data_IF_562066886082
#
_entry.id   IF_562066886082
#
_cell.length_a   1.000
_cell.length_b   1.000
_cell.length_c   1.000
_cell.angle_alpha   90.00
_cell.angle_beta   90.00
_cell.angle_gamma   90.00
#
_symmetry.space_group_name_H-M   'P 1'
#
loop_
_entity.id
_entity.type
_entity.pdbx_description
1 polymer ?
#
# COMPACT_ATOMS: atom_id res chain seq x y z
N UNK A 1 -14.86 -6.58 2.14
CA UNK A 1 -14.85 -6.24 3.53
C UNK A 1 -14.06 -7.25 4.07
N UNK A 2 -12.88 -6.83 4.39
CA UNK A 2 -11.67 -6.98 5.12
C UNK A 2 -11.48 -7.15 6.36
N UNK A 3 -12.73 -6.28 7.35
CA UNK A 3 -13.20 -6.30 8.66
C UNK A 3 -13.69 -6.95 9.33
N UNK A 4 -12.65 -7.38 10.55
CA UNK A 4 -13.22 -8.66 11.85
C UNK A 4 -14.41 -7.92 11.81
N UNK A 5 -15.39 -9.19 12.08
CA UNK A 5 -16.62 -9.15 12.55
C UNK A 5 -16.74 -8.55 14.12
N UNK A 6 -17.34 -7.79 14.38
CA UNK A 6 -17.72 -6.66 15.96
C UNK A 6 -15.73 -6.00 15.92
N UNK A 7 -15.81 -5.66 15.14
CA UNK A 7 -14.68 -4.50 15.36
C UNK A 7 -14.40 -3.60 16.30
N UNK A 8 -15.83 -2.83 16.32
CA UNK A 8 -15.63 -2.19 17.50
C UNK A 8 -15.43 -2.78 19.05
N UNK A 9 -16.31 -4.05 19.36
CA UNK A 9 -16.51 -4.43 20.46
C UNK A 9 -14.62 -4.71 20.80
N UNK A 10 -13.64 -5.61 19.95
CA UNK A 10 -12.28 -5.90 19.93
C UNK A 10 -11.80 -4.76 20.20
N UNK A 11 -11.90 -3.45 19.35
CA UNK A 11 -11.25 -1.87 19.98
C UNK A 11 -11.43 -1.47 21.25
N UNK A 12 -12.81 -1.42 21.74
CA UNK A 12 -13.58 -1.35 23.31
C UNK A 12 -12.45 -2.24 24.48
N UNK A 13 -12.41 -3.21 23.62
CA UNK A 13 -11.49 -4.60 24.35
C UNK A 13 -10.17 -3.90 24.83
N UNK A 14 -9.09 -3.88 23.38
CA UNK A 14 -8.36 -3.54 23.65
C UNK A 14 -7.76 -2.09 24.09
N UNK A 15 -9.24 -1.26 23.97
CA UNK A 15 -8.62 0.01 24.69
C UNK A 15 -9.07 -0.01 26.35
N UNK A 16 -10.17 -0.26 26.68
CA UNK A 16 -10.17 -0.93 28.16
C UNK A 16 -8.56 -1.44 29.18
N UNK A 17 -7.89 -2.22 28.24
CA UNK A 17 -6.84 -3.37 28.91
C UNK A 17 -5.73 -2.58 28.71
N UNK A 18 -5.75 -1.34 28.04
CA UNK A 18 -4.79 -0.31 28.06
C UNK A 18 -3.73 -0.96 26.66
N UNK A 19 -4.35 -1.52 25.51
CA UNK A 19 -3.37 -2.21 24.76
C UNK A 19 -2.87 -0.67 24.16
N UNK A 20 -1.60 -0.71 23.76
CA UNK A 20 -0.97 0.48 22.98
C UNK A 20 -1.14 0.26 21.79
N UNK A 21 -0.72 -1.04 21.83
CA UNK A 21 -0.11 -1.79 19.80
C UNK A 21 -0.67 -2.50 19.42
N UNK A 22 -1.81 -2.93 18.27
CA UNK A 22 -2.41 -3.71 17.45
C UNK A 22 -1.75 -3.88 16.51
N UNK A 23 -1.17 -5.59 16.50
CA UNK A 23 -0.43 -6.12 15.21
C UNK A 23 -1.45 -6.99 14.34
N UNK A 24 -1.64 -6.44 12.95
CA UNK A 24 -2.66 -6.84 11.82
C UNK A 24 -1.90 -7.02 10.48
N UNK A 25 -2.81 -7.91 9.49
CA UNK A 25 -2.21 -8.18 8.11
C UNK A 25 -3.33 -8.12 6.88
N UNK A 26 -2.85 -9.27 6.63
CA UNK A 26 -4.22 -9.66 5.33
C UNK A 26 -4.67 -8.42 4.60
N UNK A 27 -4.25 -7.50 4.41
CA UNK A 27 -4.36 -6.60 3.40
C UNK A 27 -3.35 -6.51 2.33
N UNK A 28 -1.68 -7.15 2.59
CA UNK A 28 -0.99 -7.04 1.81
C UNK A 28 -0.10 -5.29 1.71
N UNK A 29 -0.98 -4.19 2.76
CA UNK A 29 -0.77 -3.08 2.88
C UNK A 29 0.16 -2.53 3.79
N UNK A 30 1.12 -1.71 3.73
CA UNK A 30 1.56 -1.39 5.13
C UNK A 30 0.96 0.11 5.35
N UNK A 31 0.21 0.40 6.67
CA UNK A 31 -0.59 1.12 7.00
C UNK A 31 -0.35 1.22 8.85
N UNK A 32 -0.67 2.56 9.32
CA UNK A 32 -1.49 2.67 10.85
C UNK A 32 -2.12 3.62 11.01
N UNK A 33 -3.37 3.02 11.48
CA UNK A 33 -4.33 4.13 12.59
C UNK A 33 -4.31 4.08 13.95
N UNK A 34 -4.34 5.07 14.20
CA UNK A 34 -4.85 5.45 16.03
C UNK A 34 -6.52 5.66 16.23
N UNK A 35 -6.88 4.54 17.42
CA UNK A 35 -8.28 5.14 17.81
C UNK A 35 -8.49 4.80 19.11
N UNK A 36 -8.88 5.16 19.94
CA UNK A 36 -9.30 5.54 21.08
C UNK A 36 -7.93 5.09 21.98
N UNK A 37 -6.71 5.45 21.57
CA UNK A 37 -5.65 4.79 22.26
C UNK A 37 -5.13 3.65 22.09
N UNK A 38 -5.67 2.78 21.03
CA UNK A 38 -4.86 1.65 20.47
C UNK A 38 -4.47 2.40 18.76
N UNK A 39 -3.45 1.88 18.99
CA UNK A 39 -2.23 1.85 17.10
C UNK A 39 -2.60 0.39 16.74
N UNK A 40 -3.25 0.72 15.84
CA UNK A 40 -3.09 -0.88 14.68
C UNK A 40 -1.75 -0.36 13.67
N UNK A 41 -1.69 -1.60 13.36
CA UNK A 41 -0.28 -1.68 12.60
C UNK A 41 -0.78 -2.62 11.84
N UNK A 42 -1.27 -2.70 10.47
CA UNK A 42 -1.25 -3.10 9.57
C UNK A 42 0.48 -3.66 8.96
N UNK A 43 1.11 -4.78 8.53
CA UNK A 43 1.72 -4.92 8.21
C UNK A 43 1.95 -5.55 6.91
N UNK A 44 2.54 -5.11 5.67
CA UNK A 44 2.82 -5.47 4.36
C UNK A 44 2.89 -6.73 4.28
N UNK A 45 2.82 -7.32 2.83
CA UNK A 45 3.31 -9.00 2.64
C UNK A 45 4.80 -9.28 2.30
N UNK A 46 5.16 -10.58 2.49
CA UNK A 46 6.56 -10.91 2.15
C UNK A 46 6.21 -11.40 0.53
N UNK A 47 5.23 -11.21 -0.22
CA UNK A 47 4.76 -11.81 -1.17
C UNK A 47 4.81 -10.61 -1.96
N UNK A 48 4.36 -9.01 -1.84
CA UNK A 48 4.27 -7.78 -2.72
C UNK A 48 5.13 -7.35 -2.02
N UNK A 49 5.67 -5.62 -3.23
CA UNK A 49 6.14 -5.55 -2.87
C UNK A 49 6.29 -4.28 -2.14
N UNK A 50 6.95 -3.83 -0.88
CA UNK A 50 8.64 -3.67 -0.89
C UNK A 50 8.85 -5.39 -0.44
N UNK A 51 8.19 -6.14 -0.14
CA UNK A 51 8.59 -7.43 0.58
C UNK A 51 9.18 -7.33 1.65
N UNK A 52 8.56 -6.65 2.71
CA UNK A 52 8.86 -6.25 3.89
C UNK A 52 8.36 -7.41 5.14
N UNK A 53 8.61 -6.88 6.30
CA UNK A 53 8.27 -7.40 7.35
C UNK A 53 8.79 -6.24 8.50
N UNK A 54 7.64 -6.43 9.49
CA UNK A 54 7.68 -5.54 10.86
C UNK A 54 8.65 -5.67 11.60
N UNK A 55 9.31 -4.71 12.58
CA UNK A 55 10.29 -5.04 13.22
C UNK A 55 9.84 -4.20 15.01
N UNK A 56 9.44 -4.71 15.86
CA UNK A 56 9.12 -4.17 16.96
C UNK A 56 9.72 -4.20 17.96
N UNK A 57 10.44 -3.36 18.70
CA UNK A 57 11.31 -3.03 19.30
C UNK A 57 10.55 -2.01 21.50
N UNK A 58 10.49 -2.77 22.09
CA UNK A 58 10.23 -2.40 23.27
C UNK A 58 11.36 -1.80 24.27
N UNK A 59 11.08 -0.82 24.84
CA UNK A 59 11.99 -0.04 25.59
C UNK A 59 11.60 -0.42 27.35
N UNK A 60 12.64 0.35 27.86
CA UNK A 60 12.32 -0.71 29.45
C UNK A 60 11.73 0.64 30.32
N UNK A 61 11.48 2.19 29.18
CA UNK A 61 10.47 3.27 29.89
C UNK A 61 9.20 3.14 28.87
N UNK A 62 9.14 1.89 28.67
CA UNK A 62 7.72 1.76 27.73
C UNK A 62 7.55 2.21 26.46
N UNK A 63 8.24 2.99 26.15
CA UNK A 63 8.20 3.56 24.65
C UNK A 63 8.64 2.05 23.87
N UNK A 64 8.06 2.27 22.25
CA UNK A 64 7.89 1.10 21.33
C UNK A 64 7.64 2.07 20.34
N UNK A 65 8.58 1.33 19.39
CA UNK A 65 9.33 1.16 18.01
C UNK A 65 8.82 0.46 17.49
N UNK A 66 8.38 1.01 16.15
CA UNK A 66 8.06 0.03 14.66
C UNK A 66 8.65 0.46 13.86
N UNK A 67 9.51 -0.78 12.68
CA UNK A 67 9.98 -0.06 11.24
C UNK A 67 9.51 -0.83 10.21
N UNK A 68 9.43 -1.04 9.45
CA UNK A 68 9.35 -2.08 8.46
C UNK A 68 10.81 -2.11 7.53
N UNK A 69 11.46 -3.44 7.49
CA UNK A 69 12.16 -3.78 6.50
C UNK A 69 12.17 -4.65 5.51
N UNK A 70 12.63 -4.41 4.12
CA UNK A 70 12.40 -5.35 3.28
C UNK A 70 13.40 -6.55 3.25
N UNK A 71 13.21 -7.67 2.82
CA UNK A 71 14.07 -8.98 2.75
C UNK A 71 14.98 -8.64 1.80
N UNK A 72 16.22 -8.77 2.14
CA UNK A 72 17.43 -8.86 1.70
C UNK A 72 17.73 -9.73 0.80
N UNK A 73 16.61 -10.42 -0.46
CA UNK A 73 17.01 -11.37 -1.51
C UNK A 73 18.55 -11.21 -1.91
N UNK A 74 18.86 -10.39 -2.87
CA UNK A 74 19.84 -10.06 -3.49
C UNK A 74 21.15 -10.80 -3.02
N UNK A 75 21.69 -10.33 -1.04
CA UNK A 75 22.46 -10.84 -0.32
C UNK A 75 22.71 -12.05 -0.31
N UNK A 76 21.43 -12.61 -0.26
CA UNK A 76 21.07 -14.10 -0.02
C UNK A 76 21.23 -15.02 -1.07
N UNK A 77 20.56 -15.03 -2.43
CA UNK A 77 20.46 -14.99 -3.66
C UNK A 77 22.58 -14.98 -3.87
N UNK A 78 23.67 -14.15 -3.23
CA UNK A 78 24.61 -13.88 -3.48
C UNK A 78 25.44 -14.72 -2.56
N UNK A 79 25.25 -14.73 -1.72
CA UNK A 79 25.68 -15.79 -0.41
C UNK A 79 25.36 -17.27 -1.16
N UNK A 80 24.19 -17.80 -1.35
CA UNK A 80 23.98 -18.79 -1.93
C UNK A 80 24.62 -19.55 -3.43
N UNK A 81 24.95 -18.73 -4.50
CA UNK A 81 25.55 -18.56 -5.32
C UNK A 81 24.43 -18.55 -6.56
N UNK A 82 23.13 -18.27 -6.09
CA UNK A 82 21.79 -18.08 -7.64
C UNK A 82 22.16 -16.85 -8.31
N UNK A 83 22.45 -17.41 -9.57
CA UNK A 83 22.59 -16.36 -10.83
C UNK A 83 21.36 -15.82 -11.38
N UNK A 84 20.11 -15.96 -10.89
CA UNK A 84 19.21 -15.44 -11.27
C UNK A 84 19.16 -14.07 -11.36
N UNK A 85 19.12 -13.01 -12.61
CA UNK A 85 18.97 -11.62 -12.53
C UNK A 85 18.09 -11.06 -11.77
N UNK A 86 16.52 -11.59 -11.73
CA UNK A 86 15.32 -11.36 -10.98
C UNK A 86 15.63 -11.47 -9.68
N UNK A 87 16.58 -12.03 -9.21
CA UNK A 87 17.37 -12.45 -7.53
C UNK A 87 18.13 -11.61 -6.99
N UNK A 88 19.20 -10.85 -8.03
CA UNK A 88 20.07 -9.89 -8.31
C UNK A 88 19.44 -8.48 -7.98
N UNK A 89 18.66 -8.39 -8.63
CA UNK A 89 17.57 -6.89 -8.62
C UNK A 89 16.66 -7.02 -8.04
N UNK A 90 16.18 -7.89 -6.84
CA UNK A 90 15.27 -8.31 -6.10
C UNK A 90 13.94 -7.40 -5.88
N UNK A 91 14.67 -6.20 -5.40
CA UNK A 91 13.61 -4.88 -5.07
C UNK A 91 13.51 -4.62 -5.91
N UNK A 92 13.93 -3.94 -7.13
CA UNK A 92 13.15 -2.99 -8.48
C UNK A 92 12.26 -4.13 -9.34
N UNK A 93 12.74 -5.74 -9.50
CA UNK A 93 11.93 -6.22 -9.93
C UNK A 93 10.66 -6.76 -9.53
N UNK A 94 10.60 -6.77 -8.00
CA UNK A 94 9.41 -7.07 -7.31
C UNK A 94 8.46 -5.34 -7.30
N UNK A 95 8.98 -4.04 -7.41
CA UNK A 95 8.40 -3.30 -7.79
C UNK A 95 7.91 -3.00 -9.02
N UNK A 96 8.56 -3.63 -9.95
CA UNK A 96 8.61 -3.30 -11.84
C UNK A 96 7.14 -4.82 -11.84
N UNK A 97 7.21 -5.13 -10.98
CA UNK A 97 6.58 -6.51 -10.81
C UNK A 97 4.92 -6.05 -10.49
N UNK A 98 4.93 -5.55 -9.47
CA UNK A 98 3.87 -5.24 -8.68
C UNK A 98 3.26 -3.72 -10.03
N UNK A 99 3.84 -3.17 -10.58
CA UNK A 99 3.77 -1.92 -11.08
C UNK A 99 3.35 -2.43 -12.76
N UNK A 100 3.40 -3.74 -13.54
CA UNK A 100 2.86 -4.44 -14.44
C UNK A 100 1.60 -5.04 -14.30
N UNK A 101 1.65 -5.62 -13.07
CA UNK A 101 -0.23 -6.37 -13.17
C UNK A 101 -0.90 -5.41 -12.54
N UNK A 102 -0.87 -4.26 -11.67
CA UNK A 102 -1.32 -3.06 -11.38
C UNK A 102 -1.59 -1.97 -12.49
N UNK A 103 -0.61 -1.99 -13.28
CA UNK A 103 -1.28 -1.25 -14.89
C UNK A 103 -2.45 -2.61 -15.83
N UNK A 104 -1.76 -3.62 -15.84
CA UNK A 104 -2.58 -4.77 -16.78
C UNK A 104 -4.29 -4.53 -16.02
N UNK A 105 -4.26 -4.89 -14.51
CA UNK A 105 -5.67 -4.61 -14.34
C UNK A 105 -6.24 -3.17 -14.37
N UNK A 106 -5.69 -2.19 -14.35
CA UNK A 106 -6.51 -0.81 -14.62
C UNK A 106 -6.68 -0.66 -16.00
N UNK A 107 -6.02 -1.51 -16.96
CA UNK A 107 -6.39 -1.35 -18.37
C UNK A 107 -7.95 -2.16 -18.80
N UNK A 108 -7.51 -3.05 -18.20
CA UNK A 108 -8.81 -3.97 -18.41
C UNK A 108 -9.88 -3.92 -17.66
N UNK A 109 -9.89 -3.02 -16.43
CA UNK A 109 -11.32 -2.56 -16.63
C UNK A 109 -11.47 -1.24 -17.14
N UNK A 110 -10.73 -0.28 -17.33
CA UNK A 110 -10.87 0.75 -17.96
C UNK A 110 -11.49 0.55 -18.73
N UNK A 111 -11.02 -0.24 -19.91
CA UNK A 111 -11.68 -1.11 -21.15
C UNK A 111 -13.22 -1.25 -21.19
N UNK A 112 -13.25 -2.36 -19.97
CA UNK A 112 -14.27 -2.56 -19.90
C UNK A 112 -15.39 -1.72 -19.37
N UNK A 113 -15.56 -1.12 -18.77
CA UNK A 113 -16.31 0.60 -18.68
C UNK A 113 -16.73 1.03 -19.57
N UNK A 114 -15.43 1.42 -20.55
CA UNK A 114 -15.16 2.01 -22.09
C UNK A 114 -15.87 1.50 -22.59
N UNK A 115 -16.42 -0.07 -22.84
CA UNK A 115 -17.00 -0.59 -23.54
C UNK A 115 -18.66 -1.12 -23.07
N UNK A 116 -19.05 -0.61 -21.99
CA UNK A 116 -20.05 -0.75 -20.90
C UNK A 116 -20.96 0.83 -21.42
N UNK A 117 -19.92 1.72 -21.67
CA UNK A 117 -20.39 3.14 -22.16
C UNK A 117 -20.75 3.94 -20.92
N UNK A 118 -19.86 3.42 -19.62
CA UNK A 118 -19.64 4.48 -18.12
C UNK A 118 -19.11 5.11 -18.66
N UNK A 119 -17.30 4.80 -19.04
CA UNK A 119 -16.65 5.94 -20.03
C UNK A 119 -17.06 6.15 -21.03
N UNK A 120 -15.84 7.28 -21.83
CA UNK A 120 -15.12 7.30 -23.04
C UNK A 120 -14.19 7.96 -22.86
N UNK A 121 -13.56 7.34 -22.89
CA UNK A 121 -12.10 7.43 -23.22
C UNK A 121 -11.33 6.59 -24.48
N UNK A 122 -10.09 7.52 -24.54
CA UNK A 122 -9.66 6.95 -25.91
C UNK A 122 -8.28 6.45 -25.32
N UNK A 123 -7.93 5.46 -26.24
CA UNK A 123 -6.91 4.59 -26.04
C UNK A 123 -5.58 4.90 -25.28
N UNK A 124 -5.08 5.98 -25.20
CA UNK A 124 -4.11 6.92 -24.80
C UNK A 124 -4.23 7.67 -23.60
N UNK A 125 -5.65 8.00 -22.87
CA UNK A 125 -6.30 8.24 -21.56
C UNK A 125 -6.21 7.01 -21.09
N UNK A 126 -7.16 5.42 -21.56
CA UNK A 126 -6.83 4.52 -20.42
C UNK A 126 -5.32 4.30 -20.13
N UNK A 127 -4.39 4.54 -20.94
CA UNK A 127 -2.76 3.65 -20.67
C UNK A 127 -2.17 4.47 -19.97
N UNK A 128 -2.46 6.58 -20.00
CA UNK A 128 -2.22 7.46 -19.08
C UNK A 128 -2.70 6.91 -17.60
N UNK A 129 -3.83 6.84 -17.34
CA UNK A 129 -4.78 6.01 -16.32
C UNK A 129 -4.22 5.07 -15.63
N UNK A 130 -3.61 4.12 -16.53
CA UNK A 130 -3.64 2.88 -16.12
C UNK A 130 -2.18 3.17 -15.44
N UNK A 131 -1.12 3.75 -16.20
CA UNK A 131 0.08 3.97 -15.58
C UNK A 131 0.09 4.82 -14.31
N UNK A 132 -0.76 6.06 -14.15
CA UNK A 132 -1.05 6.81 -12.95
C UNK A 132 -1.06 5.27 -11.87
N UNK A 133 -2.15 4.85 -12.07
CA UNK A 133 -3.15 3.68 -11.13
C UNK A 133 -1.69 3.00 -10.76
N UNK A 134 -0.88 2.24 -11.44
CA UNK A 134 0.08 1.44 -11.26
C UNK A 134 0.78 2.39 -10.42
N UNK A 135 1.28 3.10 -10.27
CA UNK A 135 2.93 4.17 -9.72
C UNK A 135 2.00 3.93 -8.33
N UNK A 136 0.71 4.27 -8.39
CA UNK A 136 0.20 4.82 -6.87
C UNK A 136 0.50 3.47 -6.05
N UNK A 137 -0.03 2.47 -6.58
CA UNK A 137 0.00 1.06 -6.18
C UNK A 137 0.89 0.61 -5.47
N UNK A 138 2.41 0.50 -6.00
CA UNK A 138 3.42 0.19 -5.45
C UNK A 138 3.77 1.19 -4.31
N UNK A 139 3.76 2.73 -4.55
CA UNK A 139 3.91 3.53 -3.33
C UNK A 139 2.96 3.22 -1.96
N UNK A 140 1.47 2.96 -2.05
CA UNK A 140 0.58 2.87 -1.10
C UNK A 140 1.13 1.75 -0.75
N UNK A 141 0.94 0.79 -1.46
CA UNK A 141 0.75 -0.58 -0.62
C UNK A 141 2.27 -0.71 0.33
N UNK A 142 3.04 -0.25 -0.33
CA UNK A 142 4.65 0.05 0.67
C UNK A 142 4.50 1.08 1.84
N UNK A 143 3.48 1.73 2.08
CA UNK A 143 3.16 2.46 2.73
C UNK A 143 4.16 3.72 2.92
N UNK A 144 4.19 4.27 1.37
CA UNK A 144 5.45 5.60 1.21
C UNK A 144 4.66 6.36 0.02
N UNK A 145 3.51 6.75 0.44
CA UNK A 145 3.18 7.60 -0.65
C UNK A 145 3.46 9.46 -0.53
N UNK A 146 3.96 9.40 0.57
CA UNK A 146 4.91 10.58 0.87
C UNK A 146 5.62 11.44 0.40
N UNK A 147 6.60 9.94 -0.78
CA UNK A 147 7.66 10.34 -1.46
C UNK A 147 7.52 10.64 -2.85
N UNK A 148 5.90 10.10 -3.01
CA UNK A 148 5.37 11.02 -4.62
C UNK A 148 4.36 11.81 -4.39
N UNK A 149 4.12 12.29 -3.55
CA UNK A 149 2.78 13.32 -3.11
C UNK A 149 3.00 14.50 -4.05
N UNK A 150 3.56 15.33 -3.96
CA UNK A 150 3.98 16.50 -4.89
C UNK A 150 3.66 16.27 -6.28
N UNK A 151 4.26 14.97 -6.60
CA UNK A 151 4.53 14.06 -8.62
C UNK A 151 2.77 14.16 -8.42
N UNK A 152 2.13 13.88 -7.73
CA UNK A 152 0.57 13.07 -8.09
C UNK A 152 -0.40 14.30 -7.95
N UNK A 153 0.06 15.14 -7.20
CA UNK A 153 -0.70 16.21 -7.11
C UNK A 153 -0.60 16.97 -8.67
N UNK A 154 0.35 17.00 -9.07
CA UNK A 154 0.59 17.84 -10.94
C UNK A 154 0.61 16.86 -12.25
N UNK A 155 0.05 15.71 -11.50
CA UNK A 155 0.09 14.29 -12.65
C UNK A 155 -1.24 14.49 -13.26
N UNK A 156 -1.14 14.95 -14.83
CA UNK A 156 -2.56 15.13 -15.76
C UNK A 156 -3.36 13.97 -15.42
N UNK A 157 -3.02 12.90 -15.56
CA UNK A 157 -3.87 11.49 -15.09
C UNK A 157 -4.98 12.06 -13.93
N UNK A 158 -4.63 12.68 -13.07
CA UNK A 158 -5.63 12.88 -12.11
C UNK A 158 -6.70 13.47 -12.31
N UNK A 159 -6.15 14.25 -13.05
CA UNK A 159 -7.88 15.18 -14.00
C UNK A 159 -8.36 14.23 -14.50
N UNK A 160 -8.23 13.07 -15.10
CA UNK A 160 -8.97 12.32 -15.87
C UNK A 160 -10.14 11.26 -14.83
N UNK A 161 -9.01 10.91 -14.10
CA UNK A 161 -9.74 9.77 -12.81
C UNK A 161 -10.92 10.91 -12.15
N UNK A 162 -10.37 11.87 -11.73
CA UNK A 162 -11.69 12.76 -10.79
C UNK A 162 -12.49 12.45 -11.86
N UNK A 163 -12.72 13.06 -13.25
CA UNK A 163 -13.91 13.01 -13.66
C UNK A 163 -14.83 12.00 -13.97
N UNK A 164 -14.27 11.00 -13.56
CA UNK A 164 -15.04 9.23 -13.72
C UNK A 164 -14.97 9.10 -12.13
N UNK A 165 -14.93 9.78 -10.88
CA UNK A 165 -15.27 9.39 -9.21
C UNK A 165 -16.19 8.07 -9.32
N UNK A 166 -16.05 7.12 -8.96
CA UNK A 166 -17.30 6.00 -8.09
C UNK A 166 -17.61 5.73 -9.39
N UNK A 167 -16.55 5.39 -10.39
CA UNK A 167 -17.58 4.75 -11.84
C UNK A 167 -16.91 3.05 -11.94
N UNK A 168 -16.34 2.62 -10.63
CA UNK A 168 -16.05 1.18 -10.86
C UNK A 168 -15.20 0.79 -9.47
N UNK A 169 -15.17 0.03 -9.01
CA UNK A 169 -14.72 -0.52 -8.03
C UNK A 169 -13.06 -0.05 -7.74
N UNK A 170 -12.23 0.02 -8.59
CA UNK A 170 -10.45 0.52 -8.86
C UNK A 170 -10.78 2.29 -9.08
N UNK A 171 -11.98 2.61 -9.64
CA UNK A 171 -12.14 4.20 -9.39
C UNK A 171 -11.99 4.37 -7.64
N UNK A 172 -13.05 4.00 -7.01
CA UNK A 172 -13.02 4.00 -5.60
C UNK A 172 -11.46 3.51 -4.94
N UNK A 173 -11.12 2.55 -5.09
CA UNK A 173 -9.98 2.09 -4.17
C UNK A 173 -8.43 3.43 -4.54
N UNK A 174 -8.85 3.94 -5.72
CA UNK A 174 -8.31 4.61 -6.17
C UNK A 174 -8.67 6.24 -5.34
N UNK A 175 -9.91 6.33 -5.29
CA UNK A 175 -9.86 7.85 -4.40
C UNK A 175 -9.67 7.65 -2.70
N UNK A 176 -9.73 6.36 -2.27
CA UNK A 176 -9.23 6.14 -1.35
C UNK A 176 -7.76 6.06 -1.12
N UNK A 177 -6.93 5.77 -1.82
CA UNK A 177 -5.58 5.87 -2.21
C UNK A 177 -5.31 7.73 -1.79
N UNK A 178 -6.07 8.40 -2.73
CA UNK A 178 -5.62 10.01 -2.89
C UNK A 178 -6.07 10.33 -1.79
N UNK A 179 -6.86 10.25 -0.53
CA UNK A 179 -7.98 10.74 0.13
C UNK A 179 -6.73 10.34 1.54
N UNK A 180 -5.62 9.01 1.31
CA UNK A 180 -5.35 8.55 2.71
C UNK A 180 -3.87 9.79 2.71
N UNK A 181 -3.48 9.73 4.26
CA UNK A 181 -2.41 10.63 4.75
C UNK A 181 -1.04 10.24 4.11
N UNK A 182 -0.41 11.23 3.54
CA UNK A 182 0.88 10.98 3.01
C UNK A 182 1.93 10.62 4.14
N UNK A 183 1.89 9.99 4.87
CA UNK A 183 3.13 10.15 5.84
C UNK A 183 3.74 8.63 5.60
N UNK A 184 4.83 8.57 6.45
CA UNK A 184 5.86 7.45 6.06
C UNK A 184 5.33 6.90 6.78
N UNK A 185 4.18 5.45 6.46
CA UNK A 185 3.63 4.44 7.52
C UNK A 185 4.58 3.18 7.79
N UNK A 186 5.69 3.07 7.52
CA UNK A 186 7.06 2.10 7.55
C UNK A 186 7.44 2.43 8.76
N UNK A 187 7.03 3.77 9.78
CA UNK A 187 8.04 4.25 10.55
C UNK A 187 6.93 4.39 12.16
N UNK A 188 7.12 3.42 13.01
CA UNK A 188 5.91 4.47 14.26
C UNK A 188 6.99 4.54 15.58
N UNK A 189 6.89 5.56 16.58
CA UNK A 189 7.18 5.97 17.51
C UNK A 189 6.10 6.06 18.66
N UNK A 190 6.02 5.15 19.62
CA UNK A 190 4.38 5.42 21.05
C UNK A 190 5.63 5.84 22.54
N UNK A 191 5.33 7.12 22.53
CA UNK A 191 5.71 7.54 23.77
C UNK A 191 4.89 6.37 25.20
N UNK A 192 5.50 6.43 26.39
CA UNK A 192 5.00 5.90 27.46
C UNK A 192 3.63 6.12 27.98
#
# INVERSE_FOLDING_TARGET
DCTIEHNEELLQMLSDNEVRLHLSGHLHLQHYMEEDGVTEVVTGSLVMAPCGYGVVELYEDGSITYHTQPVNVEKWARENSYKNRDLADFFDYSEDFLREISYSHAVRDLEKQNRQGVLNLSEDEIQEMARFYAKLCVYYYGGRMYEIRDEVEHDPARELWDRYQYASDLSDFLQRILEDDAKDFGRLYLEE
#
